data_IF_846946309508
#
_entry.id   IF_846946309508
#
_cell.length_a   1.000
_cell.length_b   1.000
_cell.length_c   1.000
_cell.angle_alpha   90.00
_cell.angle_beta   90.00
_cell.angle_gamma   90.00
#
_symmetry.space_group_name_H-M   'P 1'
#
loop_
_entity.id
_entity.type
_entity.pdbx_description
1 polymer ?
#
# COMPACT_ATOMS: atom_id res chain seq x y z
N UNK A 1 -50.18 -4.90 10.83
CA UNK A 1 -50.51 -4.43 9.39
C UNK A 1 -49.63 -3.11 9.29
N UNK A 2 -49.13 -2.91 7.91
CA UNK A 2 -48.36 -1.58 7.51
C UNK A 2 -49.68 -0.64 7.62
N UNK A 3 -49.18 0.43 8.17
CA UNK A 3 -50.36 1.55 8.46
C UNK A 3 -50.40 2.37 7.17
N UNK A 4 -49.10 2.88 6.65
CA UNK A 4 -49.00 4.03 5.67
C UNK A 4 -48.12 3.53 4.73
N UNK A 5 -48.57 4.21 2.94
CA UNK A 5 -47.63 3.89 2.26
C UNK A 5 -45.85 4.20 2.47
N UNK A 6 -45.96 5.22 3.63
CA UNK A 6 -44.61 5.56 3.58
C UNK A 6 -44.13 4.47 4.29
N UNK A 7 -44.45 3.84 5.10
CA UNK A 7 -43.75 2.35 5.87
C UNK A 7 -43.93 1.84 5.24
N UNK A 8 -43.89 1.35 4.06
CA UNK A 8 -43.80 0.83 3.02
C UNK A 8 -43.19 0.73 2.26
N UNK A 9 -42.52 1.80 2.18
CA UNK A 9 -41.33 2.52 0.93
C UNK A 9 -40.27 1.99 1.84
N UNK A 10 -40.01 2.97 3.43
CA UNK A 10 -39.02 2.43 3.84
C UNK A 10 -38.60 1.43 4.74
N UNK A 11 -39.72 0.14 4.74
CA UNK A 11 -39.44 -1.25 4.88
C UNK A 11 -38.83 -1.52 3.81
N UNK A 12 -39.18 -1.48 2.22
CA UNK A 12 -38.95 -1.94 1.25
C UNK A 12 -37.18 -1.24 0.73
N UNK A 13 -36.98 0.03 1.18
CA UNK A 13 -35.71 0.43 1.42
C UNK A 13 -34.54 -0.33 2.51
N UNK A 14 -35.21 -0.26 3.41
CA UNK A 14 -34.60 -0.91 4.86
C UNK A 14 -33.84 -2.65 4.60
N UNK A 15 -35.23 -3.45 3.36
CA UNK A 15 -34.72 -4.09 2.76
C UNK A 15 -33.36 -4.69 1.83
N UNK A 16 -33.82 -3.40 1.06
CA UNK A 16 -32.81 -3.83 -0.20
C UNK A 16 -31.68 -2.75 0.51
N UNK A 17 -31.00 -2.17 1.61
CA UNK A 17 -30.24 -1.42 2.24
C UNK A 17 -29.44 -2.90 2.99
N UNK A 18 -30.08 -3.80 3.53
CA UNK A 18 -29.67 -5.17 4.71
C UNK A 18 -29.46 -5.90 3.51
N UNK A 19 -30.33 -6.39 2.78
CA UNK A 19 -29.46 -7.02 1.94
C UNK A 19 -28.01 -6.72 1.00
N UNK A 20 -27.63 -6.06 0.06
CA UNK A 20 -26.75 -5.39 -0.52
C UNK A 20 -25.60 -5.51 0.74
N UNK A 21 -25.82 -5.41 2.15
CA UNK A 21 -24.73 -5.55 3.25
C UNK A 21 -24.10 -6.85 3.39
N UNK A 22 -25.65 -7.67 2.98
CA UNK A 22 -25.27 -8.95 3.24
C UNK A 22 -25.11 -9.96 1.66
N UNK A 23 -25.25 -9.36 0.68
CA UNK A 23 -24.59 -9.45 -0.38
C UNK A 23 -23.05 -9.61 -1.25
N UNK A 24 -21.86 -9.44 -0.06
CA UNK A 24 -21.03 -9.40 -0.74
C UNK A 24 -20.27 -7.84 -1.41
N UNK A 25 -20.82 -6.67 -1.66
CA UNK A 25 -20.88 -6.08 -1.90
C UNK A 25 -19.89 -4.73 -1.13
N UNK A 26 -19.63 -5.37 0.17
CA UNK A 26 -18.59 -5.14 0.48
C UNK A 26 -17.31 -5.14 -0.38
N UNK A 27 -16.68 -4.26 -0.83
CA UNK A 27 -15.11 -4.27 -1.60
C UNK A 27 -14.23 -4.72 -0.06
N UNK A 28 -14.43 -5.88 0.37
CA UNK A 28 -12.87 -5.96 0.74
C UNK A 28 -11.88 -5.76 0.35
N UNK A 29 -11.34 -4.64 1.33
CA UNK A 29 -9.76 -4.53 0.52
C UNK A 29 -9.16 -6.03 0.40
N UNK A 30 -8.65 -6.49 -0.25
CA UNK A 30 -7.86 -7.93 -0.26
C UNK A 30 -6.58 -7.28 -0.39
N UNK A 31 -6.28 -7.08 1.04
CA UNK A 31 -4.80 -7.21 1.08
C UNK A 31 -3.81 -8.54 1.38
N UNK A 32 -3.86 -9.32 0.08
CA UNK A 32 -3.46 -10.56 -0.37
C UNK A 32 -1.71 -9.75 -0.60
N UNK A 33 -0.94 -10.12 0.17
CA UNK A 33 0.41 -9.78 0.57
C UNK A 33 0.59 -10.97 -1.34
N UNK A 34 1.29 -10.11 -1.87
CA UNK A 34 1.71 -10.73 -2.97
C UNK A 34 3.51 -10.25 -2.80
N UNK A 35 4.34 -11.27 -2.62
CA UNK A 35 5.31 -11.66 -2.52
C UNK A 35 6.14 -12.77 -3.80
N UNK A 36 7.14 -12.37 -4.08
CA UNK A 36 7.94 -12.96 -4.97
C UNK A 36 9.21 -13.88 -4.53
N UNK A 37 8.74 -14.21 -3.42
CA UNK A 37 9.79 -14.77 -1.94
C UNK A 37 10.91 -14.04 -2.07
N UNK A 38 12.17 -14.79 -1.56
CA UNK A 38 13.55 -14.08 -1.42
C UNK A 38 14.00 -14.15 -2.93
N UNK A 39 14.72 -12.55 -3.22
CA UNK A 39 15.17 -12.19 -4.56
C UNK A 39 16.21 -11.95 -4.22
N UNK A 40 17.52 -11.99 -4.74
CA UNK A 40 18.43 -11.35 -4.16
C UNK A 40 19.11 -10.17 -5.63
N UNK A 41 18.49 -8.78 -5.47
CA UNK A 41 18.71 -8.28 -6.37
C UNK A 41 20.01 -7.14 -5.87
N UNK A 42 21.03 -7.04 -6.56
CA UNK A 42 21.93 -6.04 -6.30
C UNK A 42 21.94 -4.59 -6.77
N UNK A 43 22.16 -4.04 -5.50
CA UNK A 43 22.02 -2.62 -5.80
C UNK A 43 23.50 -1.67 -5.64
N UNK A 44 23.71 -1.35 -6.77
CA UNK A 44 25.43 -0.74 -6.51
C UNK A 44 25.03 0.71 -5.97
N UNK A 45 25.96 1.58 -5.00
CA UNK A 45 26.03 2.54 -4.85
C UNK A 45 26.63 3.40 -6.21
N UNK A 46 25.94 3.48 -7.07
CA UNK A 46 26.20 4.38 -8.37
C UNK A 46 24.93 5.50 -8.87
N UNK A 47 25.45 6.47 -9.54
CA UNK A 47 24.57 7.35 -9.99
C UNK A 47 23.25 6.93 -10.84
N UNK A 48 23.08 5.56 -11.19
CA UNK A 48 22.35 4.51 -11.77
C UNK A 48 21.41 3.85 -10.87
N UNK A 49 22.13 3.33 -9.57
CA UNK A 49 21.66 2.36 -9.16
C UNK A 49 21.05 0.76 -9.70
N UNK A 50 20.01 0.57 -9.26
CA UNK A 50 18.89 -0.13 -9.81
C UNK A 50 17.73 0.05 -10.24
N UNK A 51 17.19 -0.02 -11.38
CA UNK A 51 15.84 0.31 -12.15
C UNK A 51 15.27 -0.65 -11.83
N UNK A 52 14.17 -1.44 -11.06
CA UNK A 52 12.82 -2.32 -11.03
C UNK A 52 11.35 -1.63 -11.59
N UNK A 53 11.18 -2.74 -12.34
CA UNK A 53 9.14 -3.00 -12.25
C UNK A 53 8.69 -3.80 -11.60
N UNK A 54 8.13 -3.54 -10.67
CA UNK A 54 7.42 -4.48 -9.21
C UNK A 54 6.44 -5.31 -9.77
N UNK A 55 5.55 -4.54 -10.97
CA UNK A 55 4.43 -5.19 -11.63
C UNK A 55 5.05 -6.65 -12.39
N UNK A 56 6.35 -6.52 -13.05
CA UNK A 56 7.14 -7.47 -14.08
C UNK A 56 8.08 -7.93 -13.62
N UNK A 57 8.69 -7.93 -12.56
CA UNK A 57 10.31 -8.47 -11.86
C UNK A 57 11.55 -7.58 -12.50
N UNK A 58 11.32 -7.19 -13.73
CA UNK A 58 12.22 -6.53 -14.58
C UNK A 58 13.12 -5.81 -13.89
N UNK A 59 14.35 -5.90 -13.63
CA UNK A 59 15.34 -4.93 -13.62
C UNK A 59 16.37 -5.20 -13.80
N UNK A 60 17.31 -3.53 -13.96
CA UNK A 60 18.23 -3.09 -14.85
C UNK A 60 19.41 -2.15 -13.97
N UNK A 61 20.75 -2.18 -14.40
CA UNK A 61 21.11 -0.61 -13.90
C UNK A 61 21.42 0.46 -14.96
N UNK A 62 20.23 -0.16 -16.04
CA UNK A 62 19.57 0.66 -17.28
C UNK A 62 18.27 0.99 -17.42
N UNK A 63 17.53 2.16 -17.50
CA UNK A 63 16.33 2.21 -17.36
C UNK A 63 15.60 1.79 -18.36
N UNK A 64 15.86 2.05 -19.75
CA UNK A 64 14.98 1.37 -21.23
C UNK A 64 15.97 -0.01 -21.03
N UNK A 65 16.60 -0.82 -20.16
CA UNK A 65 16.26 -2.42 -20.05
C UNK A 65 15.46 -2.41 -18.70
N UNK A 66 15.04 -1.89 -17.74
CA UNK A 66 13.67 -2.54 -17.37
C UNK A 66 12.83 -1.11 -17.39
N UNK A 67 12.06 -1.21 -18.67
CA UNK A 67 10.72 -0.61 -18.97
C UNK A 67 9.46 -0.32 -18.43
N UNK A 68 9.36 0.53 -17.81
CA UNK A 68 8.08 0.81 -17.10
C UNK A 68 8.56 0.47 -15.48
N UNK A 69 9.99 1.09 -15.40
CA UNK A 69 10.19 1.05 -13.82
C UNK A 69 9.42 1.44 -12.45
N UNK A 70 9.00 1.32 -11.48
CA UNK A 70 8.48 1.98 -10.48
C UNK A 70 9.53 2.01 -9.13
N UNK A 71 10.38 1.93 -9.00
CA UNK A 71 11.38 2.16 -7.92
C UNK A 71 12.93 2.17 -8.44
N UNK A 72 13.72 2.92 -8.21
CA UNK A 72 14.83 3.07 -8.55
C UNK A 72 15.91 3.65 -7.33
N UNK A 73 16.35 2.59 -6.79
CA UNK A 73 17.08 3.05 -5.42
C UNK A 73 18.48 3.29 -6.03
N UNK A 74 19.17 4.57 -5.73
CA UNK A 74 20.39 4.73 -5.96
C UNK A 74 21.29 5.90 -5.41
N UNK A 75 23.07 6.01 -4.99
CA UNK A 75 23.36 6.34 -4.27
C UNK A 75 24.63 6.79 -5.23
N UNK A 76 25.10 8.05 -4.90
CA UNK A 76 26.74 8.54 -5.46
C UNK A 76 27.88 7.57 -4.29
N UNK A 77 27.66 7.89 -3.15
CA UNK A 77 28.37 7.99 -1.86
C UNK A 77 28.01 7.48 -0.82
N UNK A 78 26.87 6.23 -0.88
CA UNK A 78 26.16 4.83 -0.36
C UNK A 78 25.14 4.86 0.06
N UNK A 79 24.68 3.64 0.00
CA UNK A 79 22.81 3.48 0.06
C UNK A 79 22.36 3.46 1.42
N UNK A 80 21.05 4.17 1.61
CA UNK A 80 20.81 3.84 3.22
C UNK A 80 19.20 3.78 2.67
N UNK A 81 18.57 2.81 3.09
CA UNK A 81 17.49 2.12 2.79
C UNK A 81 16.71 2.40 4.36
N UNK A 82 17.01 2.68 5.09
CA UNK A 82 16.63 2.61 6.28
C UNK A 82 17.08 3.75 7.36
N UNK A 83 17.04 4.66 8.07
CA UNK A 83 17.41 5.50 8.86
C UNK A 83 18.15 4.57 10.41
N UNK A 84 19.19 4.45 10.66
CA UNK A 84 19.76 4.02 11.89
C UNK A 84 19.61 4.65 13.14
N UNK A 85 19.72 6.13 12.56
CA UNK A 85 19.40 7.33 13.76
C UNK A 85 18.48 7.41 14.63
N UNK A 86 17.28 6.76 14.33
CA UNK A 86 15.89 6.47 15.68
C UNK A 86 14.36 6.53 14.93
N UNK A 87 13.59 5.94 15.47
CA UNK A 87 14.12 5.01 16.27
C UNK A 87 15.12 3.76 14.98
N UNK A 88 15.84 3.10 15.76
CA UNK A 88 16.95 2.42 14.85
C UNK A 88 16.20 0.99 14.25
N UNK A 89 16.23 1.03 12.59
CA UNK A 89 15.66 -0.12 11.87
C UNK A 89 14.31 -0.11 11.59
N UNK A 90 13.94 1.29 11.78
CA UNK A 90 12.59 1.36 11.07
C UNK A 90 11.99 1.99 9.70
N UNK A 91 11.05 0.54 9.45
CA UNK A 91 10.26 1.73 8.39
C UNK A 91 9.73 2.61 8.48
N UNK A 92 10.11 4.09 7.36
CA UNK A 92 9.61 5.57 7.38
C UNK A 92 8.29 5.15 7.25
N UNK A 93 7.53 5.24 7.64
CA UNK A 93 6.12 5.79 7.01
C UNK A 93 5.50 7.12 6.88
N UNK A 94 5.30 7.81 5.63
CA UNK A 94 5.10 8.68 5.49
C UNK A 94 3.30 9.35 5.82
N UNK A 95 3.01 9.99 7.14
CA UNK A 95 1.72 10.80 6.80
C UNK A 95 1.09 11.25 5.24
N UNK A 96 -0.43 10.66 5.06
CA UNK A 96 -0.53 11.41 3.59
C UNK A 96 -1.26 12.80 4.39
N UNK A 97 -1.02 13.69 3.56
CA UNK A 97 -1.04 15.40 4.11
C UNK A 97 -0.01 16.13 4.66
N UNK A 98 1.25 15.80 4.84
CA UNK A 98 2.43 16.08 5.21
C UNK A 98 2.31 16.35 6.34
N UNK A 99 2.76 15.28 7.24
CA UNK A 99 3.50 15.19 8.71
C UNK A 99 5.22 14.58 8.41
N UNK A 100 5.44 14.78 9.87
CA UNK A 100 7.00 14.08 9.89
C UNK A 100 6.96 12.42 9.74
N UNK A 101 7.84 11.93 9.25
CA UNK A 101 7.60 10.58 8.71
C UNK A 101 8.04 10.31 10.09
N UNK A 102 7.41 9.08 10.74
CA UNK A 102 7.75 8.56 12.34
C UNK A 102 7.42 7.09 11.66
N UNK A 103 7.71 5.93 13.07
CA UNK A 103 7.89 4.40 12.92
C UNK A 103 6.32 4.75 13.57
N UNK A 104 5.65 3.52 12.63
CA UNK A 104 4.79 2.82 13.42
C UNK A 104 4.68 2.29 14.56
N UNK A 105 4.10 2.13 15.93
CA UNK A 105 4.65 1.38 16.69
C UNK A 105 4.40 -0.32 16.44
N UNK A 106 4.90 -1.28 17.08
CA UNK A 106 4.35 -2.82 16.61
C UNK A 106 3.18 -3.18 17.04
N UNK A 107 2.23 -3.63 16.07
CA UNK A 107 0.76 -3.74 16.28
C UNK A 107 0.23 -3.09 15.54
N UNK A 108 0.37 -1.79 14.94
CA UNK A 108 -0.37 -0.36 14.65
C UNK A 108 -1.53 -1.64 13.31
N UNK A 109 -2.30 -1.68 13.36
CA UNK A 109 -3.19 -1.67 12.31
C UNK A 109 -2.96 -0.94 11.28
N UNK A 110 -3.08 -1.53 9.99
CA UNK A 110 -2.95 -1.19 8.56
C UNK A 110 -4.17 -1.50 7.86
N UNK A 111 -5.14 -0.57 7.62
CA UNK A 111 -6.01 -0.66 7.09
C UNK A 111 -6.19 0.49 5.47
N UNK A 112 -7.75 0.19 4.81
CA UNK A 112 -7.91 1.06 3.89
C UNK A 112 -8.05 2.46 4.00
N UNK A 113 -8.58 2.37 5.66
CA UNK A 113 -8.71 3.91 6.27
C UNK A 113 -7.05 4.44 6.86
N UNK A 114 -6.32 3.94 6.90
CA UNK A 114 -5.10 4.24 7.04
C UNK A 114 -4.46 5.27 6.46
N UNK A 115 -4.21 6.57 6.83
CA UNK A 115 -3.66 7.82 5.89
C UNK A 115 -1.82 7.69 6.07
N UNK A 116 -1.50 6.66 5.51
CA UNK A 116 0.06 6.52 6.11
C UNK A 116 0.41 5.89 4.12
N UNK A 117 1.84 6.19 3.78
CA UNK A 117 2.31 5.76 3.19
C UNK A 117 3.49 5.73 2.60
#
# INVERSE_FOLDING_TARGET
MMKTRLDRHLMAFSAVAAAGASAGFVNNAEAAVVSSGPVNINVPSTTAGVYLNVVTGANSSSPAAAPGWDVNPWSGTGLSYFNPSAPAGGVYVQRTGGGATANLAVGTMISAGSVYG
#
